data_IF_332753004477
#
_entry.id   IF_332753004477
#
_cell.length_a   1.000
_cell.length_b   1.000
_cell.length_c   1.000
_cell.angle_alpha   90.00
_cell.angle_beta   90.00
_cell.angle_gamma   90.00
#
_symmetry.space_group_name_H-M   'P 1'
#
loop_
_entity.id
_entity.type
_entity.pdbx_description
1 polymer ?
#
# COMPACT_ATOMS: atom_id res chain seq x y z
N UNK A 1 3.31 -15.95 7.50
CA UNK A 1 2.38 -16.03 8.28
C UNK A 1 2.97 -14.73 9.49
N UNK A 2 4.09 -15.12 9.80
CA UNK A 2 5.03 -13.50 10.41
C UNK A 2 5.08 -12.68 9.45
N UNK A 3 5.50 -12.73 8.19
CA UNK A 3 5.37 -11.39 7.66
C UNK A 3 4.30 -10.48 7.32
N UNK A 4 2.91 -11.29 7.28
CA UNK A 4 1.75 -10.61 7.22
C UNK A 4 1.52 -9.70 8.63
N UNK A 5 2.18 -10.20 9.54
CA UNK A 5 2.13 -9.31 11.00
C UNK A 5 2.98 -8.13 11.16
N UNK A 6 4.41 -8.62 10.19
CA UNK A 6 5.19 -7.41 10.38
C UNK A 6 4.71 -6.63 9.72
N UNK A 7 4.66 -6.64 8.10
CA UNK A 7 3.51 -5.63 7.17
C UNK A 7 2.55 -4.72 8.34
N UNK A 8 1.28 -5.66 8.56
CA UNK A 8 0.39 -4.89 9.28
C UNK A 8 1.36 -3.99 10.17
N UNK A 9 2.05 -4.29 11.20
CA UNK A 9 2.39 -3.69 12.52
C UNK A 9 3.11 -2.94 11.68
N UNK A 10 4.05 -2.75 11.03
CA UNK A 10 4.97 -1.83 10.33
C UNK A 10 4.26 -0.89 9.87
N UNK A 11 3.01 -1.07 9.13
CA UNK A 11 1.92 0.19 8.19
C UNK A 11 1.44 0.76 9.38
N UNK A 12 1.01 0.26 10.06
CA UNK A 12 0.32 0.86 11.11
C UNK A 12 1.19 2.19 12.07
N UNK A 13 2.14 1.59 12.30
CA UNK A 13 3.28 2.49 13.35
C UNK A 13 4.01 3.88 12.32
N UNK A 14 3.92 3.27 11.04
CA UNK A 14 4.50 4.03 10.17
C UNK A 14 2.93 5.17 10.15
N UNK A 15 1.78 5.17 9.34
CA UNK A 15 0.78 5.51 9.98
C UNK A 15 0.42 6.79 10.69
N UNK A 16 0.61 6.26 12.09
CA UNK A 16 0.20 6.67 12.84
C UNK A 16 1.50 7.93 13.72
N UNK A 17 2.57 7.17 12.86
CA UNK A 17 3.97 8.72 13.26
C UNK A 17 3.63 9.68 12.47
N UNK A 18 3.14 9.32 11.11
CA UNK A 18 2.58 10.29 10.08
C UNK A 18 1.72 11.47 10.79
N UNK A 19 1.27 10.78 10.74
CA UNK A 19 -0.27 11.72 11.48
C UNK A 19 -0.01 11.72 13.36
N UNK A 20 1.15 11.67 13.86
CA UNK A 20 1.52 12.22 14.91
C UNK A 20 0.35 11.42 16.28
N UNK A 21 -0.04 10.55 16.11
CA UNK A 21 -0.71 9.92 16.86
C UNK A 21 -0.12 8.97 17.81
N UNK A 22 -0.90 9.08 19.01
CA UNK A 22 -0.71 7.88 19.98
C UNK A 22 -1.49 7.00 19.70
N UNK A 23 -0.91 5.46 20.20
CA UNK A 23 -2.07 4.08 19.90
C UNK A 23 -3.40 4.68 20.46
N UNK A 24 -3.43 5.34 21.67
CA UNK A 24 -4.95 5.56 22.35
C UNK A 24 -5.87 6.32 21.12
N UNK A 25 -5.25 7.28 20.42
CA UNK A 25 -5.56 8.03 19.40
C UNK A 25 -6.07 6.78 18.66
N UNK A 26 -5.32 6.38 17.84
CA UNK A 26 -5.60 5.68 17.09
C UNK A 26 -6.84 4.35 17.27
N UNK A 27 -6.66 4.02 18.67
CA UNK A 27 -7.96 2.96 18.78
C UNK A 27 -9.01 3.68 18.83
N UNK A 28 -8.98 4.83 19.23
CA UNK A 28 -10.73 5.59 19.64
C UNK A 28 -10.91 5.71 17.70
N UNK A 29 -9.67 6.30 16.83
CA UNK A 29 -10.64 6.79 15.39
C UNK A 29 -11.26 5.28 15.05
N UNK A 30 -10.39 4.44 15.14
CA UNK A 30 -10.61 2.96 14.65
C UNK A 30 -11.71 2.60 15.24
N UNK A 31 -12.36 2.76 16.60
CA UNK A 31 -13.23 2.30 17.63
C UNK A 31 -12.71 1.12 17.95
N UNK A 32 -11.64 0.94 17.85
CA UNK A 32 -11.27 -0.87 19.21
C UNK A 32 -10.26 -0.84 19.87
N UNK A 33 -9.94 -1.01 20.33
CA UNK A 33 -9.43 -1.61 22.06
C UNK A 33 -7.91 -1.09 21.44
N UNK A 34 -7.19 -0.42 22.64
CA UNK A 34 -5.89 0.05 22.56
C UNK A 34 -5.22 -1.05 22.47
N UNK A 35 -5.68 -2.28 23.30
CA UNK A 35 -4.51 -3.34 23.18
C UNK A 35 -4.83 -4.32 21.86
N UNK A 36 -5.63 -4.23 20.77
CA UNK A 36 -5.25 -4.79 19.88
C UNK A 36 -4.46 -3.90 19.23
N UNK A 37 -4.79 -2.13 19.01
CA UNK A 37 -3.70 -1.50 18.29
C UNK A 37 -1.92 -2.31 19.13
N UNK A 38 -1.85 -2.13 20.34
CA UNK A 38 -0.56 -2.16 20.66
C UNK A 38 -0.17 -3.88 19.93
N UNK A 39 -1.22 -4.71 20.05
CA UNK A 39 -0.34 -6.28 19.51
C UNK A 39 -0.10 -6.15 18.13
N UNK A 40 -0.98 -5.74 17.46
CA UNK A 40 -0.86 -4.98 16.03
C UNK A 40 0.94 -4.73 15.76
N UNK A 41 1.06 -3.34 16.49
CA UNK A 41 2.37 -3.02 16.24
C UNK A 41 3.49 -3.80 17.18
N UNK A 42 3.40 -4.77 17.92
CA UNK A 42 4.22 -5.57 18.54
C UNK A 42 4.14 -6.87 17.81
N UNK A 43 3.77 -6.73 16.42
CA UNK A 43 3.66 -8.33 15.32
C UNK A 43 2.96 -9.17 16.30
N UNK A 44 2.19 -8.92 16.95
CA UNK A 44 1.20 -10.18 17.09
C UNK A 44 -0.03 -10.66 17.17
N UNK A 45 -0.47 -9.22 16.41
CA UNK A 45 -1.63 -9.25 15.88
C UNK A 45 -2.14 -9.49 15.09
N UNK A 46 -3.40 -10.55 15.46
CA UNK A 46 -4.12 -11.18 13.95
C UNK A 46 -5.68 -10.27 14.22
N UNK A 47 -5.53 -9.19 14.05
CA UNK A 47 -7.39 -9.03 14.30
C UNK A 47 -8.00 -9.65 12.86
N UNK A 48 -9.59 -9.63 13.53
CA UNK A 48 -10.64 -10.06 12.72
C UNK A 48 -10.73 -9.48 11.55
N UNK A 49 -11.33 -9.18 10.68
CA UNK A 49 -11.42 -8.74 9.37
C UNK A 49 -12.36 -7.22 9.39
N UNK A 50 -13.15 -7.67 10.65
CA UNK A 50 -13.92 -5.70 10.41
C UNK A 50 -13.21 -5.12 11.24
N UNK A 51 -12.17 -5.64 11.97
CA UNK A 51 -11.03 -4.71 13.23
C UNK A 51 -10.39 -4.14 11.76
N UNK A 52 -9.77 -5.09 11.49
CA UNK A 52 -8.72 -4.92 10.38
C UNK A 52 -9.05 -3.59 9.43
N UNK A 53 -9.99 -3.87 8.94
CA UNK A 53 -11.42 -2.81 7.94
C UNK A 53 -11.06 -1.41 8.82
N UNK A 54 -11.48 -1.51 10.18
CA UNK A 54 -11.73 -0.49 10.69
C UNK A 54 -10.29 0.39 11.02
N UNK A 55 -9.27 -0.62 11.04
CA UNK A 55 -8.12 -0.23 11.25
C UNK A 55 -7.32 0.53 9.67
N UNK A 56 -7.56 0.08 9.10
CA UNK A 56 -6.92 0.69 7.83
C UNK A 56 -7.60 1.68 7.43
N UNK A 57 -8.76 1.65 7.64
CA UNK A 57 -9.61 3.10 6.94
C UNK A 57 -9.62 4.67 7.93
N UNK A 58 -9.49 3.87 9.21
CA UNK A 58 -8.93 5.13 9.97
C UNK A 58 -7.43 5.82 9.62
N UNK A 59 -6.63 4.85 9.72
CA UNK A 59 -5.16 5.61 9.46
C UNK A 59 -4.89 5.88 7.95
N UNK A 60 -5.93 5.02 7.00
CA UNK A 60 -5.63 5.61 5.50
C UNK A 60 -4.54 4.31 4.67
N UNK A 61 -4.49 3.27 5.49
CA UNK A 61 -3.19 2.28 5.27
C UNK A 61 -3.11 2.23 3.69
N UNK A 62 -1.92 1.68 3.23
CA UNK A 62 -1.64 1.42 2.23
C UNK A 62 -1.71 -0.14 2.25
N UNK A 63 -2.81 -1.17 1.60
CA UNK A 63 -3.33 -2.19 1.58
C UNK A 63 -2.21 -3.02 0.97
N UNK A 64 -1.56 -2.72 0.04
CA UNK A 64 -0.84 -3.43 -1.10
C UNK A 64 0.24 -3.83 -0.51
N UNK A 65 0.48 -2.58 1.08
CA UNK A 65 1.79 -2.95 1.54
C UNK A 65 1.61 -4.00 3.11
N UNK A 66 0.33 -4.10 3.03
CA UNK A 66 -0.18 -5.33 4.51
C UNK A 66 -0.50 -6.90 3.58
N UNK A 67 -0.86 -6.84 2.29
CA UNK A 67 -1.17 -7.99 2.04
C UNK A 67 -0.19 -8.78 0.69
N UNK A 68 0.61 -7.65 -0.09
CA UNK A 68 1.51 -7.94 -0.72
C UNK A 68 3.20 -7.12 -0.19
N UNK A 69 3.19 -7.67 0.48
CA UNK A 69 4.69 -6.83 1.44
C UNK A 69 5.78 -7.21 0.60
N UNK A 70 5.72 -8.27 -0.08
CA UNK A 70 6.47 -8.36 -1.51
C UNK A 70 6.77 -7.67 -2.57
N UNK A 71 5.74 -6.68 -2.78
CA UNK A 71 5.84 -5.68 -3.74
C UNK A 71 5.61 -4.81 -3.17
N UNK A 72 6.23 -4.35 -1.60
CA UNK A 72 6.25 -3.12 -1.04
C UNK A 72 7.59 -1.82 -1.56
N UNK A 73 8.14 -2.56 -2.47
CA UNK A 73 9.15 -1.75 -2.73
C UNK A 73 8.97 -0.83 -4.29
N UNK A 74 8.04 -0.78 -4.52
CA UNK A 74 8.10 -0.18 -5.75
C UNK A 74 8.93 1.04 -6.00
N UNK A 75 9.55 1.43 -7.21
CA UNK A 75 9.98 3.31 -7.35
C UNK A 75 9.22 4.13 -7.62
N UNK A 76 10.19 5.18 -7.12
CA UNK A 76 9.09 6.14 -7.05
C UNK A 76 8.31 6.19 -8.39
N UNK A 77 9.24 6.42 -9.50
CA UNK A 77 8.72 6.35 -11.13
C UNK A 77 7.49 5.48 -11.08
N UNK A 78 7.22 4.41 -10.45
CA UNK A 78 6.63 3.32 -11.18
C UNK A 78 5.33 3.63 -10.41
N UNK A 79 5.10 4.13 -8.87
CA UNK A 79 4.68 4.58 -8.17
C UNK A 79 3.54 6.00 -8.56
N UNK A 80 4.02 6.88 -9.12
CA UNK A 80 3.70 7.84 -9.84
C UNK A 80 2.96 8.04 -11.07
N UNK A 81 3.52 6.82 -11.92
CA UNK A 81 2.56 6.43 -12.81
C UNK A 81 1.34 5.62 -12.75
N UNK A 82 1.37 4.97 -11.42
CA UNK A 82 0.01 4.35 -10.43
C UNK A 82 -0.68 5.23 -10.15
N UNK A 83 -0.28 6.63 -9.77
CA UNK A 83 -1.23 7.55 -9.31
C UNK A 83 -1.78 8.39 -10.49
N UNK A 84 -0.93 8.59 -11.63
CA UNK A 84 -1.67 9.01 -12.65
C UNK A 84 -3.06 8.45 -13.02
N UNK A 85 -2.49 6.86 -13.68
CA UNK A 85 -3.02 6.07 -13.79
C UNK A 85 -4.55 6.25 -13.39
N UNK A 86 -4.50 5.96 -12.36
CA UNK A 86 -5.92 6.13 -11.11
C UNK A 86 -6.46 7.37 -11.44
N UNK A 87 -6.06 8.31 -11.72
CA UNK A 87 -6.74 9.94 -12.16
C UNK A 87 -7.65 9.74 -13.49
N UNK A 88 -7.85 8.92 -14.39
CA UNK A 88 -7.62 9.27 -15.94
C UNK A 88 -9.23 8.78 -15.58
N UNK A 89 -10.40 8.83 -16.61
CA UNK A 89 -11.48 8.17 -17.00
C UNK A 89 -10.90 7.12 -17.98
N UNK A 90 -12.37 6.22 -17.81
CA UNK A 90 -12.36 4.76 -19.07
C UNK A 90 -11.77 5.51 -19.78
N UNK A 91 -12.14 6.51 -20.78
CA UNK A 91 -11.75 6.75 -22.12
C UNK A 91 -10.39 6.96 -22.28
N UNK A 92 -9.80 7.91 -21.52
CA UNK A 92 -8.60 8.05 -21.18
C UNK A 92 -7.83 7.40 -21.22
N UNK A 93 -8.42 6.27 -20.32
CA UNK A 93 -7.44 5.03 -20.07
C UNK A 93 -7.63 3.96 -21.54
N UNK A 94 -9.05 3.88 -21.95
CA UNK A 94 -8.71 3.37 -23.12
C UNK A 94 -7.46 3.87 -24.18
N UNK A 95 -7.36 5.13 -24.22
CA UNK A 95 -6.32 5.40 -24.88
C UNK A 95 -5.25 5.45 -24.70
N UNK A 96 -4.79 5.46 -23.68
CA UNK A 96 -3.54 5.89 -22.74
C UNK A 96 -2.89 4.16 -23.23
N UNK A 97 -3.56 3.01 -22.79
CA UNK A 97 -3.39 1.77 -23.05
C UNK A 97 -2.76 1.43 -24.60
N UNK A 98 -3.49 2.16 -25.30
CA UNK A 98 -2.55 1.60 -26.82
C UNK A 98 -1.41 2.59 -27.29
N UNK A 99 -1.53 3.49 -26.73
CA UNK A 99 0.02 4.15 -26.42
C UNK A 99 0.95 4.03 -25.77
N UNK A 100 0.84 3.68 -24.22
CA UNK A 100 1.66 2.25 -23.83
C UNK A 100 2.62 1.68 -24.37
N UNK A 101 1.10 0.74 -24.71
CA UNK A 101 1.85 -0.71 -25.16
C UNK A 101 2.66 -0.14 -25.98
N UNK A 102 2.30 0.16 -27.12
CA UNK A 102 3.37 0.70 -28.48
C UNK A 102 4.44 1.14 -27.50
N UNK A 103 4.98 2.33 -26.75
CA UNK A 103 5.82 2.74 -26.23
C UNK A 103 6.78 1.54 -25.64
N UNK A 104 6.06 0.39 -24.91
CA UNK A 104 6.85 -0.05 -24.05
C UNK A 104 7.32 -1.62 -24.67
N UNK A 105 6.64 -1.35 -26.01
CA UNK A 105 7.31 -2.94 -27.00
C UNK A 105 8.22 -1.87 -27.86
N UNK A 106 8.79 -0.58 -28.06
CA UNK A 106 9.96 -0.07 -28.37
C UNK A 106 10.94 -0.24 -27.42
N UNK A 107 10.71 0.19 -26.05
CA UNK A 107 11.48 -0.06 -25.23
C UNK A 107 12.09 -1.07 -24.82
N UNK A 108 11.42 -2.14 -24.67
CA UNK A 108 11.75 -3.51 -24.07
C UNK A 108 12.68 -4.17 -25.14
N UNK A 109 12.17 -3.85 -26.95
CA UNK A 109 13.01 -3.81 -28.15
C UNK A 109 14.31 -3.32 -27.77
N UNK A 110 14.50 -2.40 -27.42
CA UNK A 110 16.06 -1.60 -27.23
C UNK A 110 16.52 -1.45 -26.36
N UNK A 111 16.16 -2.08 -25.07
CA UNK A 111 16.69 -2.56 -23.55
C UNK A 111 17.36 -4.25 -23.99
N UNK A 112 16.84 -4.53 -24.85
CA UNK A 112 17.02 -6.02 -25.27
C UNK A 112 18.66 -6.01 -25.63
N UNK A 113 18.66 -4.77 -26.20
CA UNK A 113 19.92 -4.77 -27.27
C UNK A 113 21.29 -4.39 -26.28
N UNK A 114 20.81 -3.45 -25.07
CA UNK A 114 21.31 -2.52 -23.50
C UNK A 114 22.03 -3.46 -22.60
N UNK A 115 21.36 -4.56 -22.12
CA UNK A 115 21.18 -5.49 -21.45
C UNK A 115 22.55 -6.02 -21.65
N UNK A 116 23.14 -6.28 -22.89
CA UNK A 116 24.46 -7.13 -23.24
C UNK A 116 25.48 -6.03 -22.51
#
# INVERSE_FOLDING_TARGET
MTEYFKALGDSVKRARGKLKLTQSEVASLAEVDVRTVLNIENYKGNPKFEVLCSIVRALNLETQEIFYPEMSRQSAPLTYLQQISGECTDEEAEMLIQIVTAILTTLRSNNFQKVE
#
